data_IF_826962031558
#
_entry.id   IF_826962031558
#
_cell.length_a   1.000
_cell.length_b   1.000
_cell.length_c   1.000
_cell.angle_alpha   90.00
_cell.angle_beta   90.00
_cell.angle_gamma   90.00
#
_symmetry.space_group_name_H-M   'P 1'
#
loop_
_entity.id
_entity.type
_entity.pdbx_description
1 polymer ?
#
# COMPACT_ATOMS: atom_id res chain seq x y z
N UNK A 1 -28.61 -24.41 13.09
CA UNK A 1 -27.99 -25.76 12.84
C UNK A 1 -27.13 -26.27 12.28
N UNK A 2 -26.44 -27.00 11.84
CA UNK A 2 -25.74 -27.81 10.84
C UNK A 2 -26.16 -28.83 10.35
N UNK A 3 -26.19 -28.80 9.03
CA UNK A 3 -26.86 -29.86 7.96
C UNK A 3 -26.05 -30.32 6.77
N UNK A 4 -25.57 -31.21 5.95
CA UNK A 4 -25.36 -31.50 4.92
C UNK A 4 -26.43 -31.22 3.52
N UNK A 5 -25.82 -30.75 2.72
CA UNK A 5 -26.39 -30.20 1.29
C UNK A 5 -26.93 -31.58 0.93
N UNK A 6 -27.69 -32.24 0.37
CA UNK A 6 -28.01 -33.39 -0.15
C UNK A 6 -27.56 -33.54 -1.60
N UNK A 7 -26.90 -32.44 -1.91
CA UNK A 7 -27.00 -32.56 -3.57
C UNK A 7 -25.32 -32.57 -3.40
N UNK A 8 -24.36 -31.40 -2.56
CA UNK A 8 -23.03 -31.57 -2.79
C UNK A 8 -22.36 -32.02 -1.65
N UNK A 9 -23.22 -32.49 -0.32
CA UNK A 9 -22.41 -33.08 0.56
C UNK A 9 -22.08 -32.41 1.66
N UNK A 10 -22.02 -31.24 1.40
CA UNK A 10 -21.13 -29.89 2.05
C UNK A 10 -21.76 -29.16 3.53
N UNK A 11 -21.15 -29.23 4.53
CA UNK A 11 -21.89 -28.59 5.67
C UNK A 11 -21.98 -26.74 5.62
N UNK A 12 -23.70 -27.00 5.94
CA UNK A 12 -23.92 -25.74 5.40
C UNK A 12 -24.66 -25.15 7.08
N UNK A 13 -24.34 -24.24 7.77
CA UNK A 13 -24.68 -23.50 8.63
C UNK A 13 -26.09 -22.89 8.84
N UNK A 14 -27.20 -23.63 9.14
CA UNK A 14 -28.88 -22.97 8.67
C UNK A 14 -29.21 -22.24 9.84
N UNK A 15 -29.92 -20.53 10.13
CA UNK A 15 -30.49 -20.32 11.53
C UNK A 15 -31.74 -21.14 11.14
N UNK A 16 -32.01 -21.60 12.80
CA UNK A 16 -33.13 -22.52 12.80
C UNK A 16 -34.15 -21.98 12.40
N UNK A 17 -34.76 -20.43 12.07
CA UNK A 17 -36.27 -19.83 11.29
C UNK A 17 -36.12 -20.30 10.23
N UNK A 18 -35.49 -20.50 9.57
CA UNK A 18 -35.29 -21.02 8.03
C UNK A 18 -35.79 -22.83 8.15
N UNK A 19 -36.37 -23.64 8.91
CA UNK A 19 -36.46 -24.93 9.33
C UNK A 19 -37.67 -25.00 8.81
N UNK A 20 -37.78 -26.20 7.54
CA UNK A 20 -39.06 -26.25 6.60
C UNK A 20 -39.16 -25.35 5.42
N UNK A 21 -38.13 -24.25 5.58
CA UNK A 21 -38.16 -23.49 4.06
C UNK A 21 -36.82 -24.16 3.20
N UNK A 22 -37.31 -23.44 1.93
CA UNK A 22 -36.55 -23.75 0.86
C UNK A 22 -36.11 -22.89 0.71
N UNK A 23 -34.65 -23.50 0.23
CA UNK A 23 -33.13 -22.54 0.59
C UNK A 23 -31.98 -23.20 -0.47
N UNK A 24 -31.44 -22.29 -1.15
CA UNK A 24 -30.24 -22.45 -2.32
C UNK A 24 -29.08 -22.82 -1.25
N UNK A 25 -28.43 -23.47 -1.92
CA UNK A 25 -27.08 -24.02 -1.28
C UNK A 25 -25.97 -23.32 -2.05
N UNK A 26 -25.17 -22.40 -1.58
CA UNK A 26 -23.87 -21.59 -2.12
C UNK A 26 -22.76 -22.27 -2.66
N UNK A 27 -22.99 -23.38 -1.98
CA UNK A 27 -21.80 -24.09 -2.84
C UNK A 27 -21.98 -24.74 -3.98
N UNK A 28 -23.10 -25.52 -4.34
CA UNK A 28 -23.65 -25.70 -5.82
C UNK A 28 -24.90 -25.36 -6.31
N UNK A 29 -25.20 -24.17 -5.85
CA UNK A 29 -26.57 -23.23 -6.29
C UNK A 29 -27.92 -24.11 -6.32
N UNK A 30 -28.27 -25.65 -5.92
CA UNK A 30 -29.35 -26.58 -5.87
C UNK A 30 -30.05 -25.50 -5.00
N UNK A 31 -31.52 -26.02 -4.92
CA UNK A 31 -32.72 -25.89 -3.93
C UNK A 31 -32.82 -26.98 -3.25
N UNK A 32 -32.59 -26.86 -1.78
CA UNK A 32 -33.02 -28.11 -1.02
C UNK A 32 -33.84 -27.32 -0.26
N UNK A 33 -34.57 -28.48 0.58
CA UNK A 33 -35.69 -27.86 1.33
C UNK A 33 -34.94 -28.35 3.06
N UNK A 34 -34.97 -27.32 4.08
CA UNK A 34 -34.29 -27.47 5.55
C UNK A 34 -35.69 -28.72 6.00
N UNK A 35 -34.86 -29.75 6.49
CA UNK A 35 -35.87 -30.36 7.60
C UNK A 35 -36.07 -29.69 8.96
N UNK A 36 -37.55 -29.66 9.15
CA UNK A 36 -38.11 -29.02 10.06
C UNK A 36 -38.21 -29.31 11.39
N UNK A 37 -37.98 -28.41 12.48
CA UNK A 37 -37.45 -28.80 13.88
C UNK A 37 -38.74 -29.47 14.23
N UNK A 38 -38.77 -30.59 15.12
CA UNK A 38 -39.65 -30.47 15.94
C UNK A 38 -40.07 -29.78 16.69
N UNK A 39 -41.07 -29.02 16.64
CA UNK A 39 -42.15 -27.88 17.21
C UNK A 39 -42.28 -28.10 18.87
N UNK A 40 -41.38 -28.09 19.94
CA UNK A 40 -41.39 -28.60 21.41
C UNK A 40 -42.69 -28.01 21.82
N UNK A 41 -43.82 -28.78 21.83
CA UNK A 41 -45.03 -28.61 21.97
C UNK A 41 -45.26 -27.91 23.11
N UNK A 42 -46.29 -27.03 23.27
CA UNK A 42 -46.61 -26.08 24.57
C UNK A 42 -47.04 -26.30 25.68
N UNK A 43 -46.79 -26.67 26.76
CA UNK A 43 -46.69 -27.09 27.93
C UNK A 43 -47.64 -25.86 28.77
N UNK A 44 -49.08 -26.83 28.54
CA UNK A 44 -49.93 -26.28 29.94
C UNK A 44 -50.08 -24.70 29.98
N UNK A 45 -51.44 -24.71 30.51
CA UNK A 45 -52.17 -22.73 30.54
C UNK A 45 -51.49 -22.36 32.53
N UNK A 46 -50.83 -21.10 32.46
CA UNK A 46 -50.47 -20.82 34.01
C UNK A 46 -52.24 -20.75 34.83
N UNK A 47 -51.93 -21.16 36.15
CA UNK A 47 -53.36 -20.84 36.80
C UNK A 47 -52.75 -19.03 37.36
N UNK A 48 -53.88 -18.88 37.63
CA UNK A 48 -54.08 -17.38 38.79
C UNK A 48 -52.92 -16.78 39.66
N UNK A 49 -53.33 -15.56 39.71
CA UNK A 49 -52.74 -15.00 40.33
C UNK A 49 -52.46 -14.71 42.14
N UNK A 50 -51.30 -14.67 42.16
CA UNK A 50 -51.04 -14.62 43.62
C UNK A 50 -50.75 -13.11 43.78
N UNK A 51 -50.56 -12.27 45.36
CA UNK A 51 -50.66 -10.55 45.52
C UNK A 51 -48.86 -10.58 45.58
N UNK A 52 -48.76 -9.45 45.66
CA UNK A 52 -48.19 -8.74 45.21
C UNK A 52 -46.82 -8.64 46.82
N UNK A 53 -45.50 -8.93 46.28
CA UNK A 53 -44.53 -8.87 47.06
C UNK A 53 -43.55 -7.69 46.80
N UNK A 54 -43.01 -6.84 47.82
CA UNK A 54 -42.05 -5.74 47.31
C UNK A 54 -41.13 -6.12 46.94
N UNK A 55 -40.30 -4.80 45.99
CA UNK A 55 -39.10 -5.18 45.14
C UNK A 55 -37.83 -4.61 46.18
N UNK A 56 -36.98 -5.77 46.47
CA UNK A 56 -35.59 -5.92 46.73
C UNK A 56 -34.80 -5.03 46.03
N UNK A 57 -33.86 -4.66 46.57
CA UNK A 57 -32.48 -3.86 46.20
C UNK A 57 -31.96 -4.39 44.72
N UNK A 58 -31.33 -3.56 44.04
CA UNK A 58 -30.59 -4.61 43.33
C UNK A 58 -29.19 -4.90 43.14
N UNK A 59 -29.03 -6.48 43.32
CA UNK A 59 -27.84 -6.74 43.50
C UNK A 59 -26.60 -6.77 42.22
N UNK A 60 -25.59 -6.46 42.61
CA UNK A 60 -24.63 -5.20 41.98
C UNK A 60 -23.99 -6.48 40.99
N UNK A 61 -23.47 -6.36 39.61
CA UNK A 61 -22.82 -7.35 38.55
C UNK A 61 -21.63 -8.54 39.25
N UNK A 62 -21.58 -9.30 38.97
CA UNK A 62 -20.44 -10.42 39.68
C UNK A 62 -19.47 -9.33 38.62
N UNK A 63 -18.57 -9.36 39.80
CA UNK A 63 -16.69 -8.86 39.52
C UNK A 63 -16.04 -9.83 38.47
N UNK A 64 -15.58 -9.12 37.55
CA UNK A 64 -14.79 -9.89 36.57
C UNK A 64 -13.76 -10.40 36.57
N UNK A 65 -13.35 -11.79 35.89
CA UNK A 65 -12.38 -12.67 36.09
C UNK A 65 -10.46 -12.01 36.67
N UNK A 66 -9.71 -12.42 37.72
CA UNK A 66 -8.20 -11.84 37.16
C UNK A 66 -8.05 -12.48 35.96
N UNK A 67 -7.46 -11.08 35.14
CA UNK A 67 -6.75 -10.79 34.18
C UNK A 67 -5.32 -11.75 33.85
N UNK A 68 -5.44 -13.06 34.04
CA UNK A 68 -4.09 -13.45 33.76
C UNK A 68 -3.17 -12.58 33.07
N UNK A 69 -1.90 -11.90 33.51
CA UNK A 69 -1.07 -11.55 33.08
C UNK A 69 -0.28 -12.34 32.55
N UNK A 70 0.06 -12.51 31.26
CA UNK A 70 1.17 -12.93 30.60
C UNK A 70 2.42 -12.69 31.09
N UNK A 71 2.95 -13.76 31.39
CA UNK A 71 4.52 -13.50 32.10
C UNK A 71 4.80 -13.55 30.48
N UNK A 72 6.16 -12.50 30.33
CA UNK A 72 7.30 -12.21 29.92
C UNK A 72 7.92 -13.31 29.96
N UNK A 73 7.83 -14.90 28.84
CA UNK A 73 8.95 -15.58 28.99
C UNK A 73 9.88 -15.47 28.44
N UNK A 74 11.15 -15.31 28.93
CA UNK A 74 11.99 -14.59 29.27
C UNK A 74 12.74 -15.57 28.12
N UNK A 75 13.07 -14.96 26.78
CA UNK A 75 13.60 -15.20 25.09
C UNK A 75 15.12 -15.99 26.00
N UNK A 76 15.34 -17.59 25.53
CA UNK A 76 16.57 -17.95 25.65
C UNK A 76 17.42 -16.65 24.65
N UNK A 77 18.86 -16.82 25.10
CA UNK A 77 19.82 -16.39 24.65
C UNK A 77 20.07 -17.47 23.36
N UNK A 78 20.26 -17.00 22.04
CA UNK A 78 20.97 -17.27 20.90
C UNK A 78 22.29 -17.18 21.06
N UNK A 79 22.91 -18.45 21.02
CA UNK A 79 24.20 -18.32 21.12
C UNK A 79 25.01 -17.98 19.45
N UNK A 80 25.70 -17.11 19.42
CA UNK A 80 26.24 -16.98 17.72
C UNK A 80 26.59 -18.68 17.34
N UNK A 81 26.50 -18.59 15.79
CA UNK A 81 26.99 -19.37 15.13
C UNK A 81 28.24 -19.76 15.09
N UNK A 82 29.36 -20.52 15.07
CA UNK A 82 30.73 -20.67 14.93
C UNK A 82 31.06 -20.36 13.82
N UNK A 83 32.09 -19.50 13.58
CA UNK A 83 33.22 -19.22 12.38
C UNK A 83 33.15 -19.80 11.47
N UNK A 84 33.17 -19.99 10.33
CA UNK A 84 33.69 -20.86 9.13
C UNK A 84 35.16 -20.59 9.40
N UNK A 85 36.06 -21.69 9.51
CA UNK A 85 37.63 -21.19 9.07
C UNK A 85 37.70 -21.34 7.50
N UNK A 86 38.53 -19.99 7.78
CA UNK A 86 39.31 -20.32 6.48
C UNK A 86 40.19 -21.08 6.18
N UNK A 87 40.37 -21.82 5.38
CA UNK A 87 40.89 -23.22 4.07
C UNK A 87 41.82 -22.09 3.52
N UNK A 88 43.03 -21.87 4.18
CA UNK A 88 44.63 -21.97 3.49
C UNK A 88 44.70 -23.09 2.30
N UNK A 89 44.90 -22.05 1.32
CA UNK A 89 45.12 -22.46 0.07
C UNK A 89 47.04 -22.08 -0.19
N UNK A 90 47.30 -23.25 -0.39
CA UNK A 90 48.85 -23.33 -0.20
C UNK A 90 49.21 -22.97 -1.70
N UNK A 91 50.57 -22.36 -1.95
CA UNK A 91 51.58 -21.64 -3.07
C UNK A 91 51.85 -22.62 -4.02
N UNK A 92 51.61 -22.38 -4.82
CA UNK A 92 51.87 -23.43 -6.20
C UNK A 92 52.90 -22.92 -6.89
N UNK A 93 54.38 -23.34 -6.64
CA UNK A 93 55.52 -23.41 -7.19
C UNK A 93 55.12 -22.65 -8.79
N UNK A 94 56.27 -22.37 -9.06
CA UNK A 94 57.41 -21.98 -10.32
C UNK A 94 57.22 -23.20 -11.43
N UNK A 95 57.49 -23.27 -12.61
CA UNK A 95 58.36 -23.74 -13.33
C UNK A 95 58.53 -23.14 -14.57
N UNK A 96 60.07 -23.01 -15.64
CA UNK A 96 60.94 -22.17 -15.88
C UNK A 96 60.66 -22.27 -17.15
N UNK A 97 61.67 -21.08 -17.96
CA UNK A 97 61.86 -20.56 -19.08
C UNK A 97 61.73 -21.76 -20.42
N UNK A 98 61.10 -21.42 -21.66
CA UNK A 98 61.71 -21.85 -23.04
C UNK A 98 62.00 -20.73 -23.56
N UNK A 99 63.29 -20.24 -24.07
CA UNK A 99 63.75 -18.81 -24.93
C UNK A 99 63.28 -19.12 -26.16
N UNK A 100 62.96 -17.79 -26.69
CA UNK A 100 62.79 -17.22 -27.80
C UNK A 100 62.50 -17.51 -29.33
N UNK A 101 62.68 -17.19 -31.12
CA UNK A 101 63.20 -15.84 -31.20
C UNK A 101 62.41 -14.40 -32.41
N UNK A 102 62.92 -13.15 -31.62
CA UNK A 102 62.88 -12.15 -32.17
C UNK A 102 61.20 -11.40 -33.55
N UNK A 103 60.94 -10.24 -32.72
CA UNK A 103 60.41 -9.14 -33.24
C UNK A 103 60.56 -7.77 -32.38
N UNK A 104 61.15 -7.42 -33.32
CA UNK A 104 61.81 -5.96 -33.68
C UNK A 104 61.05 -4.93 -32.54
N UNK A 105 61.75 -3.85 -31.51
CA UNK A 105 60.85 -3.24 -30.55
C UNK A 105 60.67 -1.97 -31.36
N UNK A 106 59.74 -2.15 -30.68
CA UNK A 106 58.94 -1.18 -30.92
C UNK A 106 59.10 0.05 -29.97
N UNK A 107 59.07 1.55 -29.71
CA UNK A 107 59.21 2.83 -29.14
C UNK A 107 58.94 2.46 -28.59
N UNK A 108 59.70 2.64 -27.13
CA UNK A 108 59.46 2.94 -26.01
C UNK A 108 58.09 3.77 -25.37
N UNK A 109 56.79 2.83 -24.75
CA UNK A 109 55.77 3.94 -24.13
C UNK A 109 56.50 4.53 -23.08
N UNK A 110 56.12 6.22 -23.39
CA UNK A 110 56.52 7.18 -22.36
C UNK A 110 55.54 6.85 -21.52
N UNK A 111 55.99 6.37 -20.16
CA UNK A 111 55.78 5.45 -19.00
C UNK A 111 54.88 7.32 -18.48
N UNK A 112 53.77 7.93 -19.09
CA UNK A 112 53.15 8.95 -18.38
C UNK A 112 52.66 8.16 -17.28
N UNK A 113 53.03 9.09 -16.34
CA UNK A 113 53.32 8.59 -14.63
C UNK A 113 51.40 8.78 -14.53
N UNK A 114 50.75 7.64 -14.14
CA UNK A 114 49.53 7.77 -13.60
C UNK A 114 49.39 9.11 -12.72
N UNK A 115 48.37 10.24 -13.01
CA UNK A 115 48.73 11.53 -12.50
C UNK A 115 48.21 11.13 -11.22
N UNK A 116 49.50 11.36 -10.08
CA UNK A 116 49.34 11.03 -8.80
C UNK A 116 47.99 11.64 -8.34
N UNK A 117 47.33 10.86 -7.90
CA UNK A 117 45.67 11.09 -7.28
C UNK A 117 45.80 10.80 -6.26
N UNK A 118 46.85 11.85 -5.46
CA UNK A 118 47.45 11.95 -4.43
C UNK A 118 47.55 13.36 -3.50
N UNK A 119 46.65 13.82 -4.18
CA UNK A 119 46.58 15.21 -3.50
C UNK A 119 45.60 15.26 -2.17
N UNK A 120 45.21 14.47 -1.71
CA UNK A 120 44.41 14.51 -0.10
C UNK A 120 45.59 15.39 1.06
N UNK A 121 45.40 16.77 0.71
CA UNK A 121 46.42 17.47 1.73
C UNK A 121 45.50 16.85 2.93
N UNK A 122 45.80 16.52 3.87
CA UNK A 122 45.70 16.42 5.13
C UNK A 122 45.45 17.19 5.93
N UNK A 123 44.86 18.10 5.76
CA UNK A 123 44.73 19.41 6.45
C UNK A 123 43.36 20.54 6.42
N UNK A 124 43.17 20.05 5.15
CA UNK A 124 41.40 21.39 4.74
C UNK A 124 40.48 20.56 4.24
N UNK A 125 40.05 20.91 5.78
CA UNK A 125 38.58 19.71 6.29
C UNK A 125 37.66 20.97 4.89
N UNK A 126 37.89 20.82 4.02
CA UNK A 126 37.05 21.22 3.00
C UNK A 126 35.47 20.66 3.09
N UNK A 127 34.30 21.65 3.98
CA UNK A 127 33.12 21.30 4.40
C UNK A 127 32.22 21.30 3.15
N UNK A 128 32.18 20.31 2.54
CA UNK A 128 32.08 20.09 1.34
C UNK A 128 31.19 18.04 1.31
N UNK A 129 29.99 17.95 0.95
CA UNK A 129 29.38 17.15 0.58
C UNK A 129 29.50 16.49 -0.61
N UNK A 130 29.93 15.48 -1.35
CA UNK A 130 30.31 14.82 -2.19
C UNK A 130 29.55 13.71 -2.86
N UNK A 131 28.00 13.57 -3.46
CA UNK A 131 27.37 12.36 -3.85
C UNK A 131 27.77 12.05 -5.07
N UNK A 132 28.82 10.86 -4.89
CA UNK A 132 28.95 10.27 -6.66
C UNK A 132 27.86 9.42 -6.69
N UNK A 133 27.64 9.37 -8.00
CA UNK A 133 26.24 8.21 -8.45
C UNK A 133 26.94 6.61 -9.15
N UNK A 134 27.41 6.00 -8.43
CA UNK A 134 27.64 4.47 -9.07
C UNK A 134 26.60 4.42 -9.83
N UNK A 135 26.97 4.18 -11.51
CA UNK A 135 25.94 3.80 -12.12
C UNK A 135 25.78 2.13 -12.13
N UNK A 136 25.93 1.20 -11.60
CA UNK A 136 25.83 -0.04 -11.06
C UNK A 136 24.56 -0.07 -9.96
N UNK A 137 24.81 0.88 -8.52
CA UNK A 137 23.51 0.82 -7.76
C UNK A 137 22.50 1.48 -8.34
N UNK A 138 22.71 3.00 -8.99
CA UNK A 138 21.64 3.74 -9.69
C UNK A 138 20.57 3.22 -10.69
N UNK A 139 21.29 1.62 -11.22
CA UNK A 139 20.46 1.04 -12.16
C UNK A 139 18.92 0.45 -11.33
N UNK A 140 19.18 0.16 -10.24
CA UNK A 140 18.60 -0.67 -9.76
C UNK A 140 17.46 0.31 -8.67
N UNK A 141 17.96 1.62 -8.78
CA UNK A 141 17.10 2.11 -7.90
C UNK A 141 15.83 2.58 -8.17
N UNK A 142 15.06 2.26 -9.67
CA UNK A 142 14.08 2.65 -10.43
C UNK A 142 13.01 1.56 -10.12
N UNK A 143 13.64 0.09 -9.98
CA UNK A 143 12.90 -1.33 -9.93
C UNK A 143 12.63 -1.38 -8.32
N UNK A 144 13.59 -0.95 -6.97
CA UNK A 144 13.46 -1.23 -5.63
C UNK A 144 12.22 -0.17 -5.83
N UNK A 145 12.46 1.13 -6.15
CA UNK A 145 11.70 2.51 -5.73
C UNK A 145 10.44 1.75 -5.65
N UNK A 146 9.92 1.44 -6.97
CA UNK A 146 8.33 0.62 -7.96
C UNK A 146 8.33 -0.48 -7.31
N UNK A 147 9.43 -1.54 -6.45
CA UNK A 147 8.79 -2.35 -5.61
C UNK A 147 8.24 -1.86 -4.48
N UNK A 148 8.84 -1.10 -3.64
CA UNK A 148 8.12 -0.36 -2.64
C UNK A 148 7.53 0.48 -2.80
N UNK A 149 7.11 0.99 -3.65
CA UNK A 149 5.36 1.57 -3.90
C UNK A 149 4.33 0.49 -4.24
N UNK A 150 4.98 -0.59 -4.77
CA UNK A 150 4.12 -2.06 -4.84
C UNK A 150 3.25 -2.36 -3.11
N UNK A 151 4.41 -2.32 -2.71
CA UNK A 151 4.19 -2.68 -0.57
C UNK A 151 3.27 -1.39 -0.19
N UNK A 152 3.52 0.00 -0.58
CA UNK A 152 3.00 0.88 -0.19
C UNK A 152 1.57 1.07 -0.43
N UNK A 153 1.48 0.38 -1.91
CA UNK A 153 -0.43 0.25 -2.37
C UNK A 153 -1.33 0.01 -0.93
N UNK A 154 -0.73 -1.36 -0.62
CA UNK A 154 -1.75 -1.62 0.73
C UNK A 154 -1.83 -0.98 1.71
N UNK A 155 -1.24 -0.23 1.60
CA UNK A 155 -1.50 1.35 3.05
C UNK A 155 -2.48 2.17 2.91
N UNK A 156 -3.23 2.53 3.48
CA UNK A 156 -3.95 3.56 3.54
C UNK A 156 -3.77 5.42 3.18
N UNK A 157 -3.96 5.20 2.02
CA UNK A 157 -3.82 6.72 1.26
C UNK A 157 -4.25 7.50 1.78
N UNK A 158 -5.12 7.68 2.07
CA UNK A 158 -6.22 8.66 2.56
C UNK A 158 -7.30 7.76 3.58
N UNK A 159 -7.85 9.07 4.71
CA UNK A 159 -8.80 8.59 5.48
C UNK A 159 -9.50 9.61 5.97
N UNK A 160 -10.23 9.27 7.23
CA UNK A 160 -11.71 9.97 7.89
C UNK A 160 -10.60 9.82 9.05
N UNK A 161 -10.32 11.07 9.84
CA UNK A 161 -9.35 10.65 10.98
C UNK A 161 -10.33 11.52 11.80
N UNK A 162 -10.76 11.38 13.28
CA UNK A 162 -11.29 11.79 14.94
C UNK A 162 -10.08 11.12 15.70
N UNK A 163 -9.80 12.26 16.51
CA UNK A 163 -8.82 11.65 17.63
C UNK A 163 -7.48 11.26 17.25
N UNK A 164 -7.14 10.95 16.18
CA UNK A 164 -5.88 10.45 15.60
C UNK A 164 -6.30 8.93 15.25
N UNK A 165 -7.28 8.62 15.49
CA UNK A 165 -7.77 7.17 14.91
C UNK A 165 -8.52 7.08 13.38
N UNK A 166 -8.14 6.53 12.81
CA UNK A 166 -8.94 6.17 11.35
C UNK A 166 -10.24 5.40 11.50
N UNK A 167 -11.24 6.54 11.09
CA UNK A 167 -12.91 5.75 11.23
C UNK A 167 -12.96 4.81 9.92
N UNK A 168 -12.56 5.62 8.94
CA UNK A 168 -12.63 5.37 7.46
C UNK A 168 -11.63 5.76 6.66
N UNK A 169 -10.41 4.20 5.94
CA UNK A 169 -9.72 4.41 5.16
C UNK A 169 -9.63 3.59 3.79
N UNK A 170 -9.48 4.30 2.81
CA UNK A 170 -8.86 4.06 1.20
C UNK A 170 -7.35 3.99 1.02
N UNK A 171 -7.15 2.97 0.44
CA UNK A 171 -5.91 2.75 -0.40
C UNK A 171 -5.90 2.77 -1.41
N UNK A 172 -4.97 2.37 -2.41
CA UNK A 172 -4.75 2.45 -3.62
C UNK A 172 -5.57 1.38 -4.67
N UNK A 173 -6.14 0.40 -4.37
CA UNK A 173 -6.77 -0.58 -4.35
C UNK A 173 -8.15 -0.38 -4.11
N UNK A 174 -8.33 0.60 -3.24
CA UNK A 174 -9.68 0.86 -2.41
C UNK A 174 -10.42 1.81 -3.30
N UNK A 175 -9.46 2.80 -3.53
CA UNK A 175 -9.87 3.86 -4.75
C UNK A 175 -9.91 3.55 -6.13
N UNK A 176 -9.69 2.74 -6.29
CA UNK A 176 -9.33 2.15 -7.98
C UNK A 176 -11.07 1.07 -8.10
N UNK A 177 -11.10 0.40 -7.11
CA UNK A 177 -12.54 -0.34 -7.46
C UNK A 177 -14.10 0.37 -6.86
N UNK A 178 -13.61 1.38 -5.64
CA UNK A 178 -14.65 1.95 -5.10
C UNK A 178 -14.77 1.11 -3.82
N UNK A 179 -13.79 0.56 -3.45
CA UNK A 179 -13.53 -0.19 -2.40
C UNK A 179 -13.22 0.64 -0.81
N UNK A 180 -13.25 0.35 0.40
CA UNK A 180 -13.10 1.24 1.53
C UNK A 180 -12.60 -0.10 2.74
N UNK A 181 -12.09 0.36 4.07
CA UNK A 181 -12.35 -0.24 5.05
C UNK A 181 -13.95 0.00 5.66
N UNK A 182 -14.38 -0.83 6.31
CA UNK A 182 -15.80 -0.65 7.13
C UNK A 182 -15.08 -0.22 8.28
N UNK A 183 -16.04 0.69 8.74
CA UNK A 183 -15.76 1.47 10.00
C UNK A 183 -16.05 1.03 11.33
N UNK A 184 -15.30 1.19 12.20
CA UNK A 184 -15.10 0.72 13.20
C UNK A 184 -16.52 0.96 14.08
N UNK A 185 -17.44 0.14 14.53
CA UNK A 185 -18.83 0.57 14.67
C UNK A 185 -18.66 1.12 16.13
N UNK A 186 -17.86 1.34 16.81
CA UNK A 186 -18.04 1.89 17.84
C UNK A 186 -17.96 3.66 17.50
N UNK A 187 -17.24 4.22 16.52
CA UNK A 187 -16.55 5.16 16.00
C UNK A 187 -18.03 5.64 14.94
N UNK A 188 -18.82 4.94 14.48
CA UNK A 188 -19.71 5.20 13.26
C UNK A 188 -20.94 5.95 14.33
N UNK A 189 -21.05 5.86 15.64
CA UNK A 189 -21.53 7.06 16.39
C UNK A 189 -21.17 8.51 16.20
N UNK A 190 -20.15 8.93 16.11
CA UNK A 190 -19.72 10.07 16.03
C UNK A 190 -19.50 10.21 14.53
N UNK A 191 -19.30 9.51 13.47
CA UNK A 191 -19.62 9.63 12.29
C UNK A 191 -19.76 8.87 11.38
N UNK A 192 -21.17 9.40 10.60
CA UNK A 192 -21.83 8.62 9.62
C UNK A 192 -22.00 9.47 8.38
N UNK A 193 -21.68 8.71 7.22
CA UNK A 193 -21.73 9.28 5.85
C UNK A 193 -23.10 9.24 5.45
N UNK A 194 -24.13 8.32 6.24
CA UNK A 194 -25.80 8.37 5.94
C UNK A 194 -26.30 9.30 6.88
N UNK A 195 -26.73 10.38 5.75
CA UNK A 195 -27.70 11.29 6.38
C UNK A 195 -28.80 10.41 7.21
N UNK A 196 -29.62 10.68 8.66
CA UNK A 196 -30.43 10.40 8.76
C UNK A 196 -32.04 9.54 7.59
N UNK A 197 -32.14 10.15 7.08
CA UNK A 197 -33.14 9.85 5.93
C UNK A 197 -32.32 8.89 4.93
N UNK A 198 -31.31 8.58 4.91
CA UNK A 198 -30.63 7.86 3.93
C UNK A 198 -30.67 6.18 4.85
N UNK A 199 -30.17 6.67 6.26
CA UNK A 199 -30.12 5.79 7.32
C UNK A 199 -31.22 4.86 7.35
N UNK A 200 -32.31 5.44 7.32
CA UNK A 200 -33.77 5.20 7.82
C UNK A 200 -33.87 4.47 6.10
N UNK A 201 -33.77 5.12 4.79
CA UNK A 201 -34.35 4.38 3.68
C UNK A 201 -33.25 3.17 3.34
N UNK A 202 -32.06 2.89 3.40
CA UNK A 202 -31.61 2.08 3.33
C UNK A 202 -31.49 0.76 4.43
N UNK A 203 -32.86 0.90 5.03
CA UNK A 203 -32.86 -0.45 6.27
C UNK A 203 -34.45 -0.64 5.38
N UNK A 204 -34.90 -0.09 4.55
CA UNK A 204 -36.38 -0.77 4.02
C UNK A 204 -35.62 -0.92 1.95
N UNK A 205 -34.77 -0.25 1.53
CA UNK A 205 -34.37 -1.09 0.23
C UNK A 205 -32.96 -2.00 -0.04
N UNK A 206 -33.30 -3.02 -0.29
CA UNK A 206 -32.16 -3.86 0.29
C UNK A 206 -31.20 -3.30 -1.83
N UNK A 207 -32.26 -2.33 -2.74
CA UNK A 207 -31.19 -1.90 -3.73
C UNK A 207 -30.64 -0.50 -3.79
N UNK A 208 -30.92 -0.22 -2.40
CA UNK A 208 -30.13 1.12 -2.26
C UNK A 208 -28.84 0.79 -2.39
N UNK A 209 -28.05 1.49 -3.59
CA UNK A 209 -26.54 1.68 -3.96
C UNK A 209 -26.26 2.44 -2.45
N UNK A 210 -25.74 1.85 -1.87
CA UNK A 210 -25.61 2.62 -0.69
C UNK A 210 -24.33 3.83 -0.55
N UNK A 211 -24.20 4.22 0.45
CA UNK A 211 -23.10 5.73 0.62
C UNK A 211 -21.88 5.51 0.30
N UNK A 212 -20.97 4.29 -0.70
CA UNK A 212 -19.95 3.35 -1.02
C UNK A 212 -19.14 4.67 -1.92
N UNK A 213 -17.96 5.03 -1.14
CA UNK A 213 -16.90 5.85 -2.40
C UNK A 213 -16.93 5.44 -3.61
N UNK A 214 -17.18 6.22 -4.87
CA UNK A 214 -17.30 5.26 -6.37
C UNK A 214 -15.25 4.93 -6.59
N UNK A 215 -15.92 4.15 -7.95
CA UNK A 215 -15.04 3.78 -8.97
C UNK A 215 -13.84 5.54 -9.29
N UNK A 216 -12.86 5.19 -8.65
CA UNK A 216 -11.57 6.14 -9.56
C UNK A 216 -11.23 5.62 -10.73
N UNK A 217 -11.76 5.73 -11.88
CA UNK A 217 -11.43 5.02 -13.57
C UNK A 217 -9.61 6.10 -13.15
N UNK A 218 -9.38 7.32 -13.07
CA UNK A 218 -7.67 7.32 -13.28
C UNK A 218 -6.77 6.44 -12.52
N UNK A 219 -7.56 6.07 -11.18
CA UNK A 219 -6.36 5.00 -10.02
C UNK A 219 -6.73 4.07 -10.34
N UNK A 220 -7.49 3.56 -11.44
CA UNK A 220 -7.58 2.27 -11.91
C UNK A 220 -6.56 2.07 -13.44
N UNK A 221 -6.39 3.01 -13.97
CA UNK A 221 -6.17 3.30 -15.18
C UNK A 221 -4.29 3.26 -14.74
N UNK A 222 -3.99 4.17 -13.52
CA UNK A 222 -2.72 3.90 -13.15
C UNK A 222 -1.94 2.60 -12.88
N UNK A 223 -3.05 1.79 -11.93
CA UNK A 223 -2.70 0.46 -11.01
C UNK A 223 -2.41 -0.66 -11.99
N UNK A 224 -3.81 -1.25 -12.84
CA UNK A 224 -3.38 -2.19 -13.50
C UNK A 224 -2.88 -2.13 -14.31
N UNK A 225 -3.06 -1.28 -15.86
CA UNK A 225 -1.98 -1.56 -17.04
C UNK A 225 -0.78 -1.04 -16.51
N UNK A 226 -0.88 0.67 -16.12
CA UNK A 226 0.10 1.59 -16.23
C UNK A 226 1.73 1.04 -15.09
N UNK A 227 0.94 0.70 -14.07
CA UNK A 227 2.34 0.31 -13.31
C UNK A 227 2.62 -0.77 -13.28
N UNK A 228 2.25 -1.87 -13.35
CA UNK A 228 2.97 -3.39 -13.43
C UNK A 228 3.56 -3.58 -15.10
N UNK A 229 3.23 -2.92 -15.63
CA UNK A 229 4.38 -2.81 -17.31
C UNK A 229 5.16 -1.98 -16.65
N UNK A 230 5.26 -0.94 -16.24
CA UNK A 230 6.60 -0.15 -15.44
C UNK A 230 7.65 -0.65 -14.63
N UNK A 231 6.79 -1.46 -13.94
CA UNK A 231 7.58 -2.53 -12.59
C UNK A 231 7.84 -3.36 -13.50
N UNK A 232 7.42 -4.04 -13.97
CA UNK A 232 7.69 -5.07 -15.31
C UNK A 232 8.77 -4.63 -16.13
N UNK A 233 8.91 -3.73 -16.85
CA UNK A 233 9.59 -3.01 -17.71
C UNK A 233 11.03 -2.50 -16.70
N UNK A 234 10.80 -2.20 -15.73
CA UNK A 234 12.09 -1.73 -14.89
C UNK A 234 12.78 -2.72 -14.76
N UNK A 235 12.00 -3.84 -14.17
CA UNK A 235 12.49 -5.41 -13.61
C UNK A 235 13.38 -5.73 -14.63
N UNK A 236 12.56 -5.95 -15.62
CA UNK A 236 13.42 -6.31 -17.16
C UNK A 236 14.84 -5.71 -17.54
N UNK A 237 14.76 -4.89 -18.04
CA UNK A 237 15.75 -4.29 -17.55
C UNK A 237 17.09 -4.43 -16.58
N UNK A 238 16.89 -3.94 -15.56
CA UNK A 238 17.84 -4.80 -14.68
C UNK A 238 18.17 -6.09 -14.57
N UNK A 239 17.36 -7.17 -14.85
CA UNK A 239 17.32 -8.30 -14.85
C UNK A 239 18.60 -8.70 -16.50
N UNK A 240 18.40 -8.03 -17.61
CA UNK A 240 18.57 -8.08 -18.58
C UNK A 240 20.41 -8.62 -18.89
N UNK A 241 21.08 -8.16 -17.93
CA UNK A 241 22.51 -8.21 -18.10
C UNK A 241 22.83 -9.58 -17.81
N UNK A 242 21.56 -10.56 -16.80
CA UNK A 242 21.92 -12.09 -16.08
C UNK A 242 20.97 -12.95 -17.36
N UNK A 243 20.58 -12.32 -18.12
CA UNK A 243 19.99 -12.71 -18.82
C UNK A 243 20.87 -13.82 -20.75
N UNK A 244 21.41 -14.77 -20.52
CA UNK A 244 22.62 -15.40 -21.19
C UNK A 244 21.58 -15.49 -22.77
N UNK A 245 20.58 -15.46 -22.97
CA UNK A 245 20.19 -15.64 -24.13
C UNK A 245 19.86 -14.82 -25.23
N UNK A 246 20.58 -15.09 -26.64
CA UNK A 246 20.28 -13.72 -27.54
C UNK A 246 18.43 -13.39 -27.30
N UNK A 247 18.71 -12.03 -27.32
CA UNK A 247 17.70 -11.31 -27.58
C UNK A 247 17.15 -11.26 -29.12
N UNK A 248 15.78 -11.32 -29.28
CA UNK A 248 15.25 -10.89 -30.25
C UNK A 248 15.58 -9.70 -31.06
N UNK A 249 15.65 -9.61 -32.47
CA UNK A 249 16.50 -8.96 -32.84
C UNK A 249 15.89 -7.34 -32.58
N UNK A 250 14.82 -7.25 -32.89
CA UNK A 250 13.14 -6.42 -33.03
C UNK A 250 13.66 -5.56 -31.18
N UNK A 251 13.88 -6.30 -30.56
CA UNK A 251 14.60 -5.50 -28.86
C UNK A 251 15.80 -5.16 -28.83
N UNK A 252 16.80 -5.91 -30.09
CA UNK A 252 18.17 -5.57 -29.79
C UNK A 252 18.26 -3.91 -30.26
N UNK A 253 17.26 -3.35 -31.30
CA UNK A 253 17.36 -2.02 -31.56
C UNK A 253 16.36 -1.04 -30.49
N UNK A 254 15.90 -1.40 -29.65
CA UNK A 254 15.40 -0.90 -28.85
C UNK A 254 15.80 -0.21 -27.13
N UNK A 255 17.40 -1.34 -26.99
CA UNK A 255 17.81 -1.74 -26.29
C UNK A 255 19.27 -0.53 -25.66
N UNK A 256 19.27 0.58 -27.24
CA UNK A 256 19.65 1.69 -26.14
C UNK A 256 18.76 2.86 -25.83
N UNK A 257 17.65 2.85 -26.21
CA UNK A 257 16.53 3.59 -25.22
C UNK A 257 15.98 2.73 -24.00
N UNK A 258 16.48 1.71 -23.57
CA UNK A 258 15.96 1.00 -22.59
C UNK A 258 15.18 1.79 -21.38
N UNK A 259 16.43 2.99 -20.79
CA UNK A 259 16.34 3.45 -20.10
C UNK A 259 15.37 4.99 -19.89
N UNK A 260 15.20 5.26 -21.84
CA UNK A 260 14.47 6.28 -22.07
C UNK A 260 13.03 5.47 -22.14
N UNK A 261 13.22 4.80 -22.17
CA UNK A 261 11.27 3.85 -21.87
C UNK A 261 10.88 3.83 -20.65
N UNK A 262 12.21 3.24 -19.95
CA UNK A 262 11.51 3.02 -18.89
C UNK A 262 11.39 4.70 -17.77
N UNK A 263 12.09 5.58 -17.99
CA UNK A 263 11.88 7.01 -17.60
C UNK A 263 10.47 7.20 -18.03
N UNK A 264 10.37 7.35 -19.48
CA UNK A 264 9.12 7.97 -19.66
C UNK A 264 7.68 7.20 -19.25
N UNK A 265 7.74 5.71 -18.67
CA UNK A 265 6.75 5.03 -18.36
C UNK A 265 6.73 5.70 -16.49
N UNK A 266 7.34 5.82 -16.29
CA UNK A 266 8.04 6.10 -14.51
C UNK A 266 7.15 7.79 -14.75
N UNK A 267 7.37 8.76 -15.81
CA UNK A 267 7.16 10.02 -15.70
C UNK A 267 5.22 9.93 -15.81
N UNK A 268 5.05 8.91 -16.72
CA UNK A 268 3.33 9.12 -17.12
C UNK A 268 3.27 8.42 -16.15
N UNK A 269 3.56 7.19 -15.21
CA UNK A 269 2.78 6.96 -14.21
C UNK A 269 2.46 7.97 -12.38
N UNK A 270 4.25 8.49 -12.97
CA UNK A 270 4.11 10.05 -11.88
C UNK A 270 2.82 10.94 -12.05
N UNK A 271 2.70 10.95 -13.23
CA UNK A 271 1.62 12.05 -13.99
C UNK A 271 0.05 11.69 -13.39
N UNK A 272 0.24 10.20 -13.92
CA UNK A 272 -1.57 10.18 -13.12
C UNK A 272 -1.36 10.43 -11.38
N UNK A 273 -0.58 10.27 -10.66
CA UNK A 273 -0.41 10.14 -9.16
C UNK A 273 -0.46 11.72 -9.11
N UNK A 274 0.24 12.21 -9.64
CA UNK A 274 0.48 14.08 -9.49
C UNK A 274 -1.00 14.46 -9.83
N UNK A 275 -1.96 14.21 -11.23
CA UNK A 275 -3.39 14.69 -11.13
C UNK A 275 -3.78 14.02 -10.03
N UNK A 276 -4.42 13.18 -9.46
CA UNK A 276 -4.66 13.29 -7.84
C UNK A 276 -4.25 14.06 -6.60
N UNK A 277 -3.26 14.96 -6.94
CA UNK A 277 -3.54 16.26 -6.28
C UNK A 277 -4.54 17.30 -6.55
N UNK A 278 -5.26 16.96 -7.75
CA UNK A 278 -5.64 17.66 -8.39
C UNK A 278 -7.11 17.57 -8.46
N UNK A 279 -7.63 16.33 -8.82
CA UNK A 279 -8.74 15.46 -8.71
C UNK A 279 -9.35 14.95 -7.24
N UNK A 280 -9.62 15.34 -6.72
CA UNK A 280 -10.20 14.62 -5.36
C UNK A 280 -10.14 13.08 -5.23
N UNK A 281 -9.54 11.94 -4.19
CA UNK A 281 -10.19 11.14 -4.10
C UNK A 281 -11.92 11.00 -3.93
N UNK A 282 -11.97 9.88 -4.54
CA UNK A 282 -13.49 9.32 -4.10
C UNK A 282 -14.49 9.49 -2.64
N UNK A 283 -13.43 8.98 -2.01
CA UNK A 283 -13.56 9.42 -0.51
C UNK A 283 -13.65 10.87 -0.18
N UNK A 284 -13.09 11.35 -0.77
CA UNK A 284 -12.67 12.79 -0.54
C UNK A 284 -14.42 13.73 -1.04
N UNK A 285 -14.31 13.40 -2.31
CA UNK A 285 -15.27 13.48 -2.88
C UNK A 285 -17.10 13.15 -2.40
N UNK A 286 -17.16 12.03 -1.94
CA UNK A 286 -18.04 11.50 -1.06
C UNK A 286 -18.65 12.63 0.43
N UNK A 287 -17.46 12.61 1.05
CA UNK A 287 -17.63 13.10 2.40
C UNK A 287 -17.89 14.59 1.78
N UNK A 288 -16.98 15.39 0.89
CA UNK A 288 -17.45 17.02 0.67
C UNK A 288 -18.78 17.15 -0.21
N UNK A 289 -19.62 15.90 -0.83
CA UNK A 289 -21.20 15.63 -0.79
C UNK A 289 -21.50 15.50 -0.03
N UNK A 290 -21.63 14.54 1.04
CA UNK A 290 -22.73 14.58 2.24
C UNK A 290 -22.47 15.91 3.17
N UNK A 291 -21.10 16.94 3.08
CA UNK A 291 -21.02 17.74 3.95
C UNK A 291 -22.27 19.06 3.21
N UNK A 292 -22.40 19.15 2.02
CA UNK A 292 -22.94 19.83 0.99
C UNK A 292 -24.77 19.60 1.16
N UNK A 293 -24.57 18.32 1.45
CA UNK A 293 -25.96 18.10 1.13
C UNK A 293 -26.90 18.22 2.44
N UNK A 294 -25.80 17.64 3.79
CA UNK A 294 -26.46 17.82 4.98
C UNK A 294 -27.46 19.05 5.10
N UNK A 295 -28.22 19.11 5.89
CA UNK A 295 -29.43 20.28 6.06
C UNK A 295 -28.57 20.88 7.30
N UNK A 296 -27.83 20.09 8.29
CA UNK A 296 -27.08 21.16 9.16
C UNK A 296 -26.05 22.15 8.85
N UNK A 297 -25.48 21.92 8.05
CA UNK A 297 -24.29 23.17 7.24
C UNK A 297 -25.36 23.43 5.96
N UNK A 298 -26.48 23.55 5.67
CA UNK A 298 -27.04 24.29 4.89
C UNK A 298 -27.32 25.72 5.09
N UNK A 299 -27.19 27.16 4.74
CA UNK A 299 -26.83 28.43 4.95
C UNK A 299 -28.41 28.88 5.35
N UNK A 300 -28.87 28.96 6.49
CA UNK A 300 -30.55 29.17 6.64
C UNK A 300 -30.15 30.92 6.05
N UNK A 301 -30.04 31.26 4.78
CA UNK A 301 -30.48 32.66 3.98
C UNK A 301 -31.27 33.96 5.12
N UNK A 302 -31.64 33.32 5.91
CA UNK A 302 -32.09 34.29 7.19
C UNK A 302 -30.99 34.43 8.49
N UNK A 303 -30.26 33.82 8.42
CA UNK A 303 -29.47 33.57 9.49
C UNK A 303 -28.16 34.54 10.12
N UNK A 304 -28.11 35.08 11.00
CA UNK A 304 -27.21 35.77 11.20
C UNK A 304 -25.61 35.75 11.10
N UNK A 305 -25.41 36.61 10.53
CA UNK A 305 -23.64 36.68 10.19
C UNK A 305 -22.77 35.87 11.17
N UNK A 306 -22.80 36.03 12.51
CA UNK A 306 -22.52 35.17 13.42
C UNK A 306 -22.48 33.59 13.28
N UNK A 307 -23.60 33.54 13.19
CA UNK A 307 -24.07 31.54 13.31
C UNK A 307 -23.74 31.09 11.91
N UNK A 308 -23.50 31.83 10.57
CA UNK A 308 -23.36 31.69 9.58
C UNK A 308 -21.51 31.14 9.55
N UNK A 309 -21.13 32.16 9.97
CA UNK A 309 -19.85 31.65 10.11
C UNK A 309 -19.34 30.54 10.89
N UNK A 310 -20.26 30.16 11.92
CA UNK A 310 -19.91 28.95 13.48
C UNK A 310 -20.12 28.35 12.10
N UNK A 311 -20.91 27.99 11.54
CA UNK A 311 -21.27 27.04 10.32
C UNK A 311 -20.35 26.68 9.27
N UNK A 312 -20.07 27.37 8.94
CA UNK A 312 -18.73 27.53 7.90
C UNK A 312 -17.42 26.89 8.61
N UNK A 313 -17.17 27.44 10.11
CA UNK A 313 -16.05 26.94 10.35
C UNK A 313 -15.89 25.25 10.82
N UNK A 314 -17.39 24.77 11.54
CA UNK A 314 -17.64 23.38 11.76
C UNK A 314 -17.61 22.72 10.75
N UNK A 315 -18.12 23.30 9.37
CA UNK A 315 -17.94 22.87 7.87
C UNK A 315 -16.48 22.47 7.67
N UNK A 316 -15.65 23.69 7.81
CA UNK A 316 -14.19 23.37 7.61
C UNK A 316 -13.67 22.22 8.54
N UNK A 317 -14.07 21.93 9.54
CA UNK A 317 -12.97 21.31 10.76
C UNK A 317 -13.39 20.10 10.00
N UNK A 318 -15.13 19.72 9.94
CA UNK A 318 -15.44 18.69 9.21
C UNK A 318 -14.51 17.76 7.87
N UNK A 319 -14.37 18.97 7.26
CA UNK A 319 -13.67 18.74 5.80
C UNK A 319 -12.32 18.54 6.02
N UNK A 320 -11.54 19.06 7.22
CA UNK A 320 -10.31 19.22 7.65
C UNK A 320 -9.38 17.18 8.39
N UNK A 321 -10.87 16.83 9.06
CA UNK A 321 -11.41 15.11 9.31
C UNK A 321 -10.13 14.46 8.17
N UNK A 322 -10.52 15.06 6.82
CA UNK A 322 -10.08 14.05 5.52
C UNK A 322 -8.59 13.85 5.29
N UNK A 323 -8.05 13.27 5.10
CA UNK A 323 -6.08 13.51 5.30
C UNK A 323 -6.00 12.45 4.58
N UNK A 324 -4.79 13.14 3.88
CA UNK A 324 -4.05 11.96 2.82
C UNK A 324 -2.69 11.80 3.73
N UNK A 325 -2.37 10.23 3.87
CA UNK A 325 -1.65 9.90 4.43
C UNK A 325 0.15 10.25 4.41
N UNK A 326 0.81 9.88 5.05
CA UNK A 326 2.09 10.04 5.17
C UNK A 326 2.80 8.80 4.08
N UNK A 327 1.78 8.06 4.17
CA UNK A 327 1.93 6.55 2.93
C UNK A 327 1.58 7.17 1.31
N UNK A 328 0.92 7.96 1.35
CA UNK A 328 0.74 8.57 0.03
C UNK A 328 1.87 9.68 -0.48
N UNK A 329 2.42 10.25 0.91
CA UNK A 329 3.51 11.25 0.22
C UNK A 329 4.73 10.54 -0.20
N UNK A 330 4.99 8.83 0.59
CA UNK A 330 6.11 8.62 -0.04
C UNK A 330 5.98 7.63 -1.24
N UNK A 331 5.05 7.59 -1.43
CA UNK A 331 4.63 6.65 -2.67
C UNK A 331 4.72 7.75 -4.14
N UNK A 332 4.36 9.32 -3.81
CA UNK A 332 4.95 10.47 -4.71
C UNK A 332 6.13 10.89 -4.58
N UNK A 333 7.11 10.52 -3.53
CA UNK A 333 8.30 10.67 -3.61
C UNK A 333 8.93 9.93 -4.37
N UNK A 334 9.03 8.06 -4.01
CA UNK A 334 9.42 6.97 -4.43
C UNK A 334 8.97 6.83 -6.15
N UNK A 335 7.95 7.53 -6.63
CA UNK A 335 7.57 8.01 -7.61
C UNK A 335 8.94 8.91 -8.50
N UNK A 336 9.12 10.16 -8.16
CA UNK A 336 10.01 11.03 -8.42
C UNK A 336 11.34 10.47 -8.31
N UNK A 337 11.51 9.62 -7.31
CA UNK A 337 12.79 8.88 -7.11
C UNK A 337 12.75 8.17 -8.59
N UNK A 338 12.22 7.45 -8.35
CA UNK A 338 12.08 6.16 -9.71
C UNK A 338 12.37 6.96 -10.92
N UNK A 339 11.57 7.61 -11.56
CA UNK A 339 11.13 8.81 -12.80
C UNK A 339 13.03 9.15 -12.72
N UNK A 340 13.25 10.13 -12.32
CA UNK A 340 14.64 10.79 -12.10
C UNK A 340 15.95 10.19 -12.14
N UNK A 341 16.15 8.93 -11.19
CA UNK A 341 17.11 7.71 -11.67
C UNK A 341 17.38 7.37 -12.99
N UNK A 342 15.59 6.80 -13.02
CA UNK A 342 16.20 6.19 -14.60
C UNK A 342 16.06 7.52 -15.48
N UNK A 343 15.92 8.58 -15.65
CA UNK A 343 16.24 9.99 -16.69
C UNK A 343 17.43 9.95 -16.11
N UNK A 344 18.14 9.91 -15.14
CA UNK A 344 19.83 9.97 -14.84
C UNK A 344 20.38 9.01 -15.45
N UNK A 345 20.31 7.62 -15.32
CA UNK A 345 20.93 6.45 -15.78
C UNK A 345 20.94 7.13 -17.49
N UNK A 346 19.88 6.78 -18.02
CA UNK A 346 19.30 7.55 -19.15
C UNK A 346 20.95 8.14 -19.93
N UNK A 347 20.85 9.27 -18.92
CA UNK A 347 21.86 10.84 -19.56
C UNK A 347 23.32 10.51 -19.22
N UNK A 348 23.02 9.67 -18.23
CA UNK A 348 24.92 8.68 -18.16
C UNK A 348 25.10 7.92 -19.32
N UNK A 349 24.15 7.16 -19.71
CA UNK A 349 25.00 6.12 -20.70
C UNK A 349 25.20 7.00 -21.79
N UNK A 350 24.00 7.99 -22.58
CA UNK A 350 24.38 8.81 -23.19
C UNK A 350 25.70 9.55 -24.09
N UNK A 351 26.08 9.97 -22.37
CA UNK A 351 27.34 11.21 -21.92
C UNK A 351 28.73 9.85 -22.72
N UNK A 352 28.80 8.58 -22.58
CA UNK A 352 29.58 7.71 -23.55
C UNK A 352 30.62 7.68 -21.60
N UNK A 353 31.46 6.26 -21.68
CA UNK A 353 32.68 6.19 -20.80
C UNK A 353 33.37 7.24 -20.29
N UNK A 354 33.76 8.23 -21.46
CA UNK A 354 35.02 9.16 -21.32
C UNK A 354 34.77 10.02 -20.49
N UNK A 355 33.48 10.20 -20.61
CA UNK A 355 33.33 11.44 -19.21
C UNK A 355 33.18 11.16 -17.69
N UNK A 356 33.13 12.34 -17.16
CA UNK A 356 33.16 12.08 -15.56
C UNK A 356 32.03 11.85 -15.19
N UNK A 357 31.80 11.31 -13.59
CA UNK A 357 30.66 10.52 -13.46
C UNK A 357 30.05 11.59 -12.53
N UNK A 358 28.79 11.79 -13.33
CA UNK A 358 28.51 13.04 -12.52
C UNK A 358 28.44 13.34 -10.61
N UNK A 359 28.39 14.12 -10.04
CA UNK A 359 28.72 14.45 -8.46
C UNK A 359 28.19 15.72 -8.42
N UNK A 360 27.41 15.56 -6.92
CA UNK A 360 26.75 16.59 -6.52
C UNK A 360 27.94 17.13 -5.45
N UNK A 361 28.46 18.29 -5.51
CA UNK A 361 29.05 19.05 -4.64
C UNK A 361 28.33 20.01 -3.77
N UNK A 362 28.33 19.93 -2.59
CA UNK A 362 27.16 20.48 -2.13
C UNK A 362 28.62 21.20 -1.02
N UNK A 363 28.92 22.86 -0.90
CA UNK A 363 29.97 23.84 -0.37
C UNK A 363 28.71 24.39 0.72
N UNK A 364 28.93 24.31 1.88
CA UNK A 364 28.81 25.23 3.18
C UNK A 364 29.53 25.56 3.92
#
# INVERSE_FOLDING_TARGET
MNLLCPNCQKMLTVPEQYAGQLMKCPMCVTNFTVPALPTSTPGTPPSSPAPAFNPAPPTSPPAPPPIDVYGLKKEPAFSPPPVPAFATNPPSSTSPSTIEPTKISPPSPTTSLPPSTTGYQAGEYSDNLRVVFDPKILQWVPAVALLLVFVLQFFPWIGVYVGGRDIMSQGAWGAAVGSWTKPDSDLTAFFSLSTDKEAQKDFDDKNASGNEPGFSLLLFLYLMPLFFVTLAASAGVVALPYIQTPLPPQVQQVLPWKWAIVAGLNGLVLLFILLQFVLPFSLESRVAGYVASNPKWKEDAKAKSDVQKTKEAERAEYMNRVQRTTWWALVVLLHLVAAGSAGLVYWIEKRGPSKPLPALELKW
#
